data_IF_598046243211
#
_entry.id   IF_598046243211
#
_cell.length_a   1.000
_cell.length_b   1.000
_cell.length_c   1.000
_cell.angle_alpha   90.00
_cell.angle_beta   90.00
_cell.angle_gamma   90.00
#
_symmetry.space_group_name_H-M   'P 1'
#
loop_
_entity.id
_entity.type
_entity.pdbx_description
1 polymer ?
#
# COMPACT_ATOMS: atom_id res chain seq x y z
N UNK A 1 -19.16 -11.66 4.87
CA UNK A 1 -20.47 -12.19 3.66
C UNK A 1 -19.33 -13.45 2.87
N UNK A 2 -19.78 -14.49 2.75
CA UNK A 2 -19.13 -15.26 2.11
C UNK A 2 -19.26 -15.50 0.46
N UNK A 3 -18.75 -15.05 -0.35
CA UNK A 3 -19.01 -14.37 -1.78
C UNK A 3 -18.85 -16.30 -2.20
N UNK A 4 -20.47 -16.03 -2.35
CA UNK A 4 -21.10 -17.61 -3.15
C UNK A 4 -20.57 -17.55 -4.84
N UNK A 5 -19.88 -18.12 -5.07
CA UNK A 5 -19.07 -18.56 -6.57
C UNK A 5 -19.83 -19.61 -7.26
N UNK A 6 -20.89 -19.93 -8.00
CA UNK A 6 -21.62 -20.48 -8.57
C UNK A 6 -20.54 -21.91 -9.14
N UNK A 7 -21.24 -23.05 -8.71
CA UNK A 7 -20.18 -24.37 -9.51
C UNK A 7 -19.99 -24.20 -11.07
N UNK A 8 -20.81 -23.88 -11.83
CA UNK A 8 -20.72 -23.85 -12.94
C UNK A 8 -19.48 -22.80 -13.15
N UNK A 9 -19.00 -22.05 -12.50
CA UNK A 9 -17.96 -21.32 -12.53
C UNK A 9 -16.59 -21.15 -12.42
N UNK A 10 -16.55 -22.38 -11.18
CA UNK A 10 -15.70 -22.75 -10.72
C UNK A 10 -14.83 -23.96 -11.84
N UNK A 11 -15.76 -24.82 -12.40
CA UNK A 11 -15.62 -25.85 -13.59
C UNK A 11 -15.19 -25.00 -14.56
N UNK A 12 -15.60 -24.09 -15.06
CA UNK A 12 -15.11 -23.06 -16.44
C UNK A 12 -13.78 -22.71 -16.34
N UNK A 13 -13.63 -22.07 -14.84
CA UNK A 13 -12.33 -21.58 -14.57
C UNK A 13 -11.03 -22.91 -14.59
N UNK A 14 -11.59 -24.06 -14.02
CA UNK A 14 -10.30 -25.45 -13.85
C UNK A 14 -10.45 -25.57 -15.24
N UNK A 15 -11.45 -25.57 -16.53
CA UNK A 15 -11.32 -26.03 -17.91
C UNK A 15 -10.05 -25.08 -18.34
N UNK A 16 -10.61 -23.79 -18.48
CA UNK A 16 -9.33 -22.56 -19.13
C UNK A 16 -7.93 -22.95 -18.29
N UNK A 17 -7.71 -23.31 -17.01
CA UNK A 17 -6.09 -22.98 -16.56
C UNK A 17 -6.19 -24.32 -16.88
N UNK A 18 -6.64 -25.50 -17.55
CA UNK A 18 -6.32 -26.57 -18.00
C UNK A 18 -5.05 -26.23 -19.48
N UNK A 19 -6.24 -24.95 -19.74
CA UNK A 19 -5.66 -24.69 -21.50
C UNK A 19 -4.63 -23.81 -21.30
N UNK A 20 -3.95 -22.98 -20.04
CA UNK A 20 -3.43 -22.04 -20.06
C UNK A 20 -3.89 -20.94 -20.33
N UNK A 21 -5.77 -20.88 -19.97
CA UNK A 21 -5.99 -19.70 -20.49
C UNK A 21 -6.82 -18.67 -19.22
N UNK A 22 -7.69 -17.55 -19.50
CA UNK A 22 -8.42 -17.09 -18.38
C UNK A 22 -9.60 -16.50 -19.06
N UNK A 23 -10.00 -16.22 -18.34
CA UNK A 23 -11.56 -15.62 -18.83
C UNK A 23 -11.67 -14.23 -19.37
N UNK A 24 -10.56 -13.58 -19.15
CA UNK A 24 -10.24 -12.01 -19.53
C UNK A 24 -9.48 -12.48 -21.02
N UNK A 25 -8.96 -13.38 -21.10
CA UNK A 25 -8.40 -13.27 -22.62
C UNK A 25 -6.91 -13.61 -22.05
N UNK A 26 -6.38 -12.98 -20.86
CA UNK A 26 -4.57 -12.88 -20.49
C UNK A 26 -3.95 -14.31 -20.65
N UNK A 27 -2.66 -14.25 -20.76
CA UNK A 27 -1.74 -15.25 -20.49
C UNK A 27 -1.52 -15.76 -19.03
N UNK A 28 -1.02 -16.71 -18.95
CA UNK A 28 -0.80 -17.18 -17.52
C UNK A 28 0.09 -16.12 -16.46
N UNK A 29 0.97 -15.93 -17.12
CA UNK A 29 2.12 -15.09 -16.88
C UNK A 29 1.60 -13.58 -17.22
N UNK A 30 1.03 -13.29 -17.40
CA UNK A 30 -0.14 -11.69 -18.28
C UNK A 30 -0.85 -11.05 -16.84
N UNK A 31 0.35 -10.13 -16.27
CA UNK A 31 -0.51 -8.88 -15.21
C UNK A 31 -1.58 -8.49 -16.27
N UNK A 32 -2.63 -8.24 -15.22
CA UNK A 32 -3.66 -6.86 -15.98
C UNK A 32 -2.79 -5.19 -16.08
N UNK A 33 -3.59 -4.83 -16.96
CA UNK A 33 -3.25 -3.14 -17.15
C UNK A 33 -3.08 -2.39 -16.14
N UNK A 34 -1.90 -2.04 -15.81
CA UNK A 34 -2.04 -1.24 -15.18
C UNK A 34 -1.60 0.29 -15.35
N UNK A 35 -2.74 1.07 -14.89
CA UNK A 35 -2.50 2.72 -14.69
C UNK A 35 -1.65 3.17 -13.35
N UNK A 36 -0.57 3.67 -12.98
CA UNK A 36 0.08 4.86 -12.03
C UNK A 36 0.15 6.60 -12.22
N UNK A 37 -0.88 6.98 -11.38
CA UNK A 37 -0.77 8.31 -10.92
C UNK A 37 -0.21 8.87 -10.18
N UNK A 38 0.68 9.39 -10.05
CA UNK A 38 1.78 10.40 -8.76
C UNK A 38 1.26 11.48 -8.76
N UNK A 39 1.34 11.56 -7.11
CA UNK A 39 0.99 13.02 -6.96
C UNK A 39 -0.55 13.81 -6.99
N UNK A 40 -1.07 12.67 -7.01
CA UNK A 40 -2.58 12.66 -7.15
C UNK A 40 -3.32 13.76 -6.03
N UNK A 41 -2.42 13.76 -4.93
CA UNK A 41 -3.51 13.51 -3.61
C UNK A 41 -2.60 14.90 -3.06
N UNK A 42 -3.01 16.41 -3.13
CA UNK A 42 -2.21 17.31 -3.00
C UNK A 42 -1.95 17.74 -1.70
N UNK A 43 -2.35 17.27 -0.50
CA UNK A 43 -2.05 17.49 0.95
C UNK A 43 -1.29 16.06 1.29
N UNK A 44 -0.67 15.42 0.63
CA UNK A 44 0.24 14.32 0.51
C UNK A 44 1.74 14.85 0.82
N UNK A 45 2.65 14.78 1.00
CA UNK A 45 4.00 14.69 0.73
C UNK A 45 4.42 13.58 -0.06
N UNK A 46 4.28 12.92 -0.25
CA UNK A 46 4.06 12.13 -1.18
C UNK A 46 2.64 11.51 -1.65
N UNK A 47 2.26 10.77 -2.87
CA UNK A 47 1.08 10.39 -3.20
C UNK A 47 1.05 9.02 -4.13
N UNK A 48 0.52 8.41 -4.63
CA UNK A 48 0.22 7.72 -5.88
C UNK A 48 -1.30 6.94 -6.16
N UNK A 49 -2.12 7.11 -7.37
CA UNK A 49 -3.07 6.13 -7.13
C UNK A 49 -2.55 4.96 -8.37
N UNK A 50 -2.68 3.59 -8.13
CA UNK A 50 -2.99 2.85 -9.13
C UNK A 50 -3.99 2.26 -9.20
N UNK A 51 -4.31 1.72 -10.67
CA UNK A 51 -5.40 0.76 -11.39
C UNK A 51 -4.53 -0.02 -11.90
N UNK A 52 -5.29 -1.42 -11.39
CA UNK A 52 -4.42 -2.40 -11.84
C UNK A 52 -6.64 -3.73 -12.38
N UNK A 53 -6.47 -3.66 -13.31
CA UNK A 53 -7.53 -3.57 -14.15
C UNK A 53 -9.45 -3.18 -13.44
N UNK A 54 -9.66 -3.77 -12.58
CA UNK A 54 -10.66 -3.09 -11.94
C UNK A 54 -10.39 -2.97 -10.17
N UNK A 55 -9.15 -3.16 -9.82
CA UNK A 55 -8.46 -3.14 -8.74
C UNK A 55 -7.85 -1.36 -8.78
N UNK A 56 -8.57 -0.76 -7.60
CA UNK A 56 -8.17 0.83 -7.36
C UNK A 56 -7.42 1.07 -5.70
N UNK A 57 -6.68 1.57 -5.57
CA UNK A 57 -6.11 1.75 -4.61
C UNK A 57 -4.94 3.15 -4.36
N UNK A 58 -5.52 4.15 -3.79
CA UNK A 58 -4.39 5.34 -3.57
C UNK A 58 -3.44 4.67 -1.90
N UNK A 59 -2.25 5.56 -2.13
CA UNK A 59 -1.62 5.68 -1.24
C UNK A 59 -1.18 6.99 -0.80
N UNK A 60 -0.94 7.46 0.56
CA UNK A 60 -0.33 8.65 0.50
C UNK A 60 0.77 8.96 1.73
N UNK A 61 1.73 9.69 1.40
CA UNK A 61 2.89 9.36 2.54
C UNK A 61 2.62 10.50 3.54
N UNK A 62 2.84 10.96 4.79
CA UNK A 62 2.85 11.68 5.57
C UNK A 62 4.54 11.75 6.43
N UNK A 63 4.63 12.95 6.49
CA UNK A 63 6.13 12.68 7.58
C UNK A 63 5.23 13.69 8.73
N UNK A 64 6.04 13.11 10.25
CA UNK A 64 6.15 13.78 11.56
C UNK A 64 7.34 13.80 11.91
N UNK A 65 7.94 14.86 12.59
CA UNK A 65 8.89 14.40 13.66
C UNK A 65 8.28 13.67 14.85
N UNK A 66 9.03 12.48 14.96
CA UNK A 66 8.92 11.79 16.52
C UNK A 66 10.09 11.47 17.35
N UNK A 67 10.24 11.32 18.66
CA UNK A 67 11.22 10.18 19.35
C UNK A 67 11.46 9.47 19.35
N UNK A 68 13.25 9.29 18.90
CA UNK A 68 13.24 7.57 17.98
C UNK A 68 13.15 6.55 19.45
N UNK A 69 12.79 5.47 18.70
CA UNK A 69 12.68 4.32 19.99
C UNK A 69 14.81 4.09 20.38
N UNK A 70 14.46 3.93 22.33
CA UNK A 70 15.68 4.09 22.69
C UNK A 70 16.77 2.96 22.03
N UNK A 71 16.25 1.81 21.53
CA UNK A 71 17.19 0.61 20.91
C UNK A 71 17.91 1.35 20.09
N UNK A 72 16.86 2.66 19.30
CA UNK A 72 17.61 2.86 17.77
C UNK A 72 17.49 4.38 17.58
N UNK A 73 18.64 5.36 18.91
CA UNK A 73 18.65 6.70 18.37
C UNK A 73 18.69 7.52 17.41
N UNK A 74 19.13 6.99 16.55
CA UNK A 74 19.61 7.52 14.77
C UNK A 74 18.83 7.17 13.56
N UNK A 75 17.59 6.61 14.52
CA UNK A 75 16.97 5.57 13.15
C UNK A 75 15.48 6.09 12.65
N UNK A 76 15.37 6.69 11.91
CA UNK A 76 13.75 7.32 11.82
C UNK A 76 12.95 6.19 12.10
N UNK A 77 11.54 6.02 11.75
CA UNK A 77 10.43 5.48 11.70
C UNK A 77 9.40 5.00 10.49
N UNK A 78 9.16 3.92 10.26
CA UNK A 78 8.19 3.50 9.71
C UNK A 78 6.61 3.04 9.55
N UNK A 79 5.83 3.17 9.67
CA UNK A 79 4.62 2.77 9.81
C UNK A 79 3.74 2.49 8.65
N UNK A 80 3.16 1.54 8.21
CA UNK A 80 2.47 1.59 6.95
C UNK A 80 0.78 0.97 7.63
N UNK A 81 -0.09 1.19 6.84
CA UNK A 81 -1.38 1.47 7.31
C UNK A 81 -1.71 1.09 5.84
N UNK A 82 -3.18 0.08 6.07
CA UNK A 82 -3.82 -0.42 4.77
C UNK A 82 -5.25 -0.10 5.50
N UNK A 83 -6.22 0.34 4.54
CA UNK A 83 -7.74 0.51 5.11
C UNK A 83 -8.90 -0.30 4.09
N UNK A 84 -9.19 -1.55 4.80
CA UNK A 84 -10.20 -1.79 3.61
C UNK A 84 -11.51 -1.80 4.21
N UNK A 85 -12.26 -0.49 3.52
CA UNK A 85 -13.40 -0.09 3.44
C UNK A 85 -14.97 -0.21 2.85
N UNK A 86 -16.09 -0.21 3.00
CA UNK A 86 -17.39 -0.80 2.29
C UNK A 86 -17.29 -0.40 1.11
N UNK A 87 -16.63 0.94 0.71
CA UNK A 87 -16.51 1.32 -0.62
C UNK A 87 -15.47 0.78 -1.55
N UNK A 88 -15.01 -0.15 -0.93
CA UNK A 88 -13.65 -1.44 -1.96
C UNK A 88 -14.64 -2.00 -2.24
N UNK A 89 -15.61 -2.94 -1.61
CA UNK A 89 -16.11 -4.03 -1.85
C UNK A 89 -17.30 -4.41 -0.45
N UNK A 90 -18.58 -5.00 -1.26
CA UNK A 90 -19.75 -5.36 -0.07
C UNK A 90 -19.38 -6.21 0.56
N UNK A 91 -18.68 -6.72 0.87
CA UNK A 91 -17.52 -7.94 1.96
C UNK A 91 -16.89 -7.24 3.11
N UNK A 92 -16.33 -5.90 3.04
CA UNK A 92 -16.16 -5.23 4.08
C UNK A 92 -16.82 -4.34 5.39
N UNK A 93 -16.38 -4.64 6.08
CA UNK A 93 -17.73 -3.59 7.10
C UNK A 93 -17.07 -2.56 7.66
N UNK A 94 -17.58 -1.37 8.35
CA UNK A 94 -16.95 -0.31 8.90
C UNK A 94 -16.56 -0.60 10.17
N UNK A 95 -15.57 -0.07 11.16
CA UNK A 95 -15.16 -0.47 11.63
C UNK A 95 -13.84 -0.11 12.20
N UNK A 96 -13.16 -0.99 13.28
CA UNK A 96 -11.30 -0.47 13.03
C UNK A 96 -10.97 -1.59 12.19
N UNK A 97 -9.63 -1.74 11.78
CA UNK A 97 -8.81 -2.49 10.78
C UNK A 97 -9.67 -3.82 11.24
N UNK A 98 -10.05 -4.34 10.05
CA UNK A 98 -9.81 -6.12 10.13
C UNK A 98 -8.62 -6.74 10.24
N UNK A 99 -8.91 -8.11 10.59
CA UNK A 99 -7.32 -9.00 10.26
C UNK A 99 -7.03 -8.81 9.25
N UNK A 100 -7.83 -8.98 7.75
CA UNK A 100 -7.21 -8.49 6.33
C UNK A 100 -6.56 -7.19 6.08
N UNK A 101 -6.92 -6.58 6.72
CA UNK A 101 -6.52 -5.15 6.22
C UNK A 101 -4.99 -4.68 7.21
N UNK A 102 -5.26 -5.31 8.47
CA UNK A 102 -3.71 -5.61 8.85
C UNK A 102 -3.05 -6.51 8.72
N UNK A 103 -3.29 -7.17 7.94
CA UNK A 103 -2.25 -8.24 7.34
C UNK A 103 -1.73 -7.28 5.62
N UNK A 104 -2.53 -6.97 5.62
CA UNK A 104 -1.88 -6.15 4.14
C UNK A 104 -1.46 -5.01 3.94
N UNK A 105 -1.84 -4.32 5.89
CA UNK A 105 -0.55 -3.01 5.94
C UNK A 105 0.90 -3.54 6.25
N UNK A 106 1.09 -4.85 7.40
CA UNK A 106 2.05 -5.35 7.38
C UNK A 106 2.74 -6.25 6.88
N UNK A 107 2.39 -6.47 5.15
CA UNK A 107 2.67 -7.43 4.35
C UNK A 107 3.66 -6.30 3.53
N UNK A 108 2.93 -5.31 3.25
CA UNK A 108 3.49 -4.18 2.72
C UNK A 108 4.91 -3.37 3.18
N UNK A 109 4.53 -3.22 4.92
CA UNK A 109 5.70 -2.67 5.74
C UNK A 109 6.94 -3.31 4.95
N UNK A 110 6.53 -4.27 5.77
CA UNK A 110 7.78 -5.49 5.84
C UNK A 110 8.30 -5.58 4.17
N UNK A 111 7.77 -5.35 3.34
CA UNK A 111 7.94 -5.33 1.93
C UNK A 111 9.19 -4.19 1.82
N UNK A 112 8.73 -2.98 2.18
CA UNK A 112 9.25 -1.61 2.08
C UNK A 112 10.18 -1.88 3.39
N UNK A 113 10.18 -2.35 4.25
CA UNK A 113 10.92 -2.09 5.28
C UNK A 113 12.38 -3.47 5.21
N UNK A 114 12.29 -4.75 4.86
CA UNK A 114 13.19 -5.62 5.19
C UNK A 114 13.79 -5.44 3.63
N UNK A 115 13.10 -4.71 2.31
CA UNK A 115 14.12 -3.88 1.18
C UNK A 115 15.40 -3.10 1.41
N UNK A 116 15.47 -2.63 2.65
CA UNK A 116 16.72 -1.47 2.58
C UNK A 116 16.20 -0.31 2.18
N UNK A 117 15.26 0.02 1.09
CA UNK A 117 14.88 0.87 0.18
C UNK A 117 14.43 2.27 0.38
N UNK A 118 14.58 2.52 1.48
CA UNK A 118 14.69 3.40 2.54
C UNK A 118 15.85 3.53 3.55
N UNK A 119 16.58 4.69 3.46
CA UNK A 119 18.12 5.01 4.73
C UNK A 119 17.03 5.13 5.87
N UNK A 120 16.73 4.35 6.75
CA UNK A 120 16.15 4.75 7.77
C UNK A 120 17.21 6.39 8.96
N UNK A 121 19.04 5.64 8.50
CA UNK A 121 19.90 6.72 9.81
C UNK A 121 19.44 7.64 9.04
N UNK A 122 19.19 8.21 7.59
CA UNK A 122 19.00 9.79 7.08
C UNK A 122 17.79 10.25 7.17
N UNK A 123 17.28 9.48 8.06
CA UNK A 123 15.84 10.43 8.52
C UNK A 123 16.41 10.77 9.75
N UNK A 124 17.18 10.84 10.74
CA UNK A 124 17.23 11.22 12.13
C UNK A 124 18.01 12.45 11.84
N UNK A 125 16.87 13.51 12.61
CA UNK A 125 17.66 14.99 13.41
C UNK A 125 18.50 15.26 13.77
N UNK A 126 18.21 15.22 15.08
CA UNK A 126 18.52 15.10 16.44
C UNK A 126 18.67 13.60 17.14
N UNK A 127 19.67 12.68 16.85
CA UNK A 127 19.85 11.45 18.00
C UNK A 127 19.86 11.63 19.20
N UNK A 128 18.11 10.62 19.61
CA UNK A 128 17.68 10.55 20.76
C UNK A 128 16.43 10.95 20.96
N UNK A 129 16.66 12.46 19.95
CA UNK A 129 15.23 13.33 20.34
C UNK A 129 14.19 13.40 19.15
N UNK A 130 15.21 13.72 18.04
CA UNK A 130 14.12 14.00 17.23
C UNK A 130 14.73 12.93 15.50
N UNK A 131 13.75 12.41 14.89
CA UNK A 131 13.61 11.41 13.87
C UNK A 131 12.58 12.28 13.15
N UNK A 132 12.61 11.23 11.62
CA UNK A 132 11.34 11.50 10.80
C UNK A 132 10.65 9.94 10.79
N UNK A 133 9.76 10.55 11.02
CA UNK A 133 8.48 9.09 11.34
C UNK A 133 8.07 9.20 9.61
N UNK A 134 8.10 8.54 9.05
CA UNK A 134 7.22 8.22 7.95
C UNK A 134 6.29 7.47 8.03
N UNK A 135 5.13 8.06 7.63
CA UNK A 135 3.39 7.18 7.59
C UNK A 135 3.03 7.01 6.37
N UNK A 136 2.50 5.78 5.79
CA UNK A 136 2.03 5.54 4.60
C UNK A 136 1.04 5.12 5.48
N UNK A 137 -0.22 5.40 4.65
CA UNK A 137 -1.56 4.90 4.74
C UNK A 137 -2.34 5.02 3.00
N UNK A 138 -2.85 3.61 3.12
CA UNK A 138 -3.21 3.13 1.91
C UNK A 138 -5.12 2.92 2.16
N UNK A 139 -5.39 3.15 0.82
CA UNK A 139 -7.03 3.36 0.84
C UNK A 139 -6.90 2.58 -0.22
N UNK A 140 -7.98 1.55 -0.06
CA UNK A 140 -8.54 0.72 -1.61
C UNK A 140 -9.85 0.98 -1.55
N UNK A 141 -10.07 1.51 -2.70
CA UNK A 141 -11.19 1.83 -3.54
C UNK A 141 -12.03 1.35 -4.23
N UNK A 142 -11.55 -0.12 -4.71
CA UNK A 142 -12.06 -0.52 -5.29
C UNK A 142 -11.47 -2.19 -5.07
N UNK A 143 -11.50 -3.16 -4.77
CA UNK A 143 -10.95 -4.46 -4.49
C UNK A 143 -11.54 -5.35 -5.60
N UNK A 144 -10.97 -5.32 -6.56
CA UNK A 144 -11.12 -6.38 -8.18
C UNK A 144 -9.91 -7.39 -7.94
N UNK A 145 -9.43 -7.84 -6.79
CA UNK A 145 -8.57 -9.08 -6.83
C UNK A 145 -6.84 -8.35 -6.60
N UNK A 146 -5.83 -9.38 -6.21
CA UNK A 146 -4.94 -8.92 -5.94
C UNK A 146 -4.47 -7.56 -5.44
N UNK A 147 -5.05 -6.95 -4.72
CA UNK A 147 -4.40 -5.91 -3.73
C UNK A 147 -3.43 -5.68 -3.02
N UNK A 148 -2.59 -6.98 -2.75
CA UNK A 148 -1.38 -7.08 -2.01
C UNK A 148 -0.20 -5.93 -3.31
N UNK A 149 -0.46 -6.97 -4.35
CA UNK A 149 0.59 -5.83 -5.56
C UNK A 149 -0.21 -4.62 -5.92
N UNK A 150 -0.99 -4.46 -5.78
CA UNK A 150 -2.00 -2.83 -6.48
C UNK A 150 -1.15 -2.01 -5.01
N UNK A 151 -1.46 -2.34 -3.75
CA UNK A 151 -1.10 -1.89 -2.68
C UNK A 151 0.03 -1.73 -2.58
N UNK A 152 1.32 -2.66 -2.56
CA UNK A 152 3.03 -2.10 -2.57
C UNK A 152 3.32 -1.37 -3.98
N UNK A 153 2.68 -1.54 -4.67
CA UNK A 153 2.91 -0.41 -6.27
C UNK A 153 2.46 0.79 -5.76
N UNK A 154 1.47 0.97 -5.16
CA UNK A 154 0.98 2.74 -4.87
C UNK A 154 1.81 3.22 -3.52
N UNK A 155 2.32 2.29 -2.48
CA UNK A 155 2.80 2.28 -1.32
C UNK A 155 4.28 3.04 -2.00
N UNK A 156 5.06 2.29 -2.54
CA UNK A 156 6.86 2.65 -3.25
C UNK A 156 6.21 3.51 -4.27
N UNK A 157 5.04 3.87 -5.36
CA UNK A 157 5.58 5.00 -5.99
C UNK A 157 5.06 5.95 -5.18
N UNK A 158 4.11 6.46 -4.05
CA UNK A 158 3.69 7.34 -3.39
C UNK A 158 5.09 7.23 -2.17
N UNK A 159 6.39 7.16 -1.87
CA UNK A 159 7.26 7.17 -1.13
C UNK A 159 8.32 7.21 -2.43
N UNK A 160 8.48 7.18 -3.17
CA UNK A 160 9.44 7.72 -4.43
C UNK A 160 9.33 9.03 -4.51
N UNK A 161 7.53 9.88 -4.64
CA UNK A 161 7.58 11.16 -5.32
C UNK A 161 7.42 11.98 -3.82
N UNK A 162 7.49 11.33 -2.62
CA UNK A 162 7.69 12.12 -1.37
C UNK A 162 9.02 12.62 -0.91
N UNK A 163 8.28 14.47 -0.31
CA UNK A 163 9.44 15.13 -0.15
C UNK A 163 9.21 15.71 1.17
N UNK A 164 10.46 15.64 1.93
CA UNK A 164 10.41 15.68 3.42
C UNK A 164 10.14 17.18 3.27
N UNK A 165 9.08 17.46 4.42
CA UNK A 165 8.77 18.58 4.62
C UNK A 165 9.70 19.36 5.83
N UNK A 166 10.94 19.92 5.32
CA UNK A 166 11.97 20.15 6.43
C UNK A 166 11.56 21.61 6.62
N UNK A 167 11.15 22.43 5.48
CA UNK A 167 11.03 23.94 5.95
C UNK A 167 9.66 23.94 6.88
N UNK A 168 8.62 22.95 6.86
CA UNK A 168 7.44 23.67 7.92
C UNK A 168 7.59 23.16 8.82
N UNK A 169 9.01 22.58 9.33
CA UNK A 169 8.91 21.82 10.80
C UNK A 169 10.25 22.87 10.94
N UNK A 170 10.90 23.56 10.41
CA UNK A 170 12.10 24.42 11.11
C UNK A 170 12.97 23.85 11.29
N UNK A 171 13.50 22.34 10.28
CA UNK A 171 14.59 21.79 10.63
C UNK A 171 15.05 21.18 9.64
N UNK A 172 14.98 21.82 8.35
CA UNK A 172 16.15 22.15 7.47
C UNK A 172 15.83 23.43 6.35
#
# INVERSE_FOLDING_TARGET
MVELVPNLLRQEMARLAEQDARIDGRGRFEGREITLETDCLYNAEGSAKVTMGKTVVYAGVKFEIRTPWPDRPAEGSLMCGAELRPVAHRKYEPGPPSPESIELGRVVDRGIRESGCIDMNSLCIIPGEKVWGVMIDIHVLSDGGNIFDACGLAAIAALRTAVVPAERFDVG
#
